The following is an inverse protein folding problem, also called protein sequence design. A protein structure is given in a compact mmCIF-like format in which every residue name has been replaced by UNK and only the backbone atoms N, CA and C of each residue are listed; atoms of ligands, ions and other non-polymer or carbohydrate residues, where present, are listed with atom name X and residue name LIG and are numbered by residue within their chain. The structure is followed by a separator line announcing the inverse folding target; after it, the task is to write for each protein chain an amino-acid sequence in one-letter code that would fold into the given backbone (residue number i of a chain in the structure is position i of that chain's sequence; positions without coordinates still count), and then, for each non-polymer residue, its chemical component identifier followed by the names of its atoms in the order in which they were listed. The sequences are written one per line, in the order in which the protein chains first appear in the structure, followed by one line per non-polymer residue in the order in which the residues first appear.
data_IF_787724271293
#
_entry.id   IF_787724271293
#
_cell.length_a   1.000
_cell.length_b   1.000
_cell.length_c   1.000
_cell.angle_alpha   90.00
_cell.angle_beta   90.00
_cell.angle_gamma   90.00
#
_symmetry.space_group_name_H-M   'P 1'
#
loop_
_entity.id
_entity.type
_entity.pdbx_description
1 polymer ?
#
# COMPACT_ATOMS: atom_id res chain seq x y z
N UNK A 1 -19.67 -42.03 20.41
CA UNK A 1 -19.18 -40.87 19.84
C UNK A 1 -18.72 -39.54 20.29
N UNK A 2 -17.47 -39.77 20.75
CA UNK A 2 -16.35 -39.40 22.30
C UNK A 2 -16.21 -37.90 21.78
N UNK A 3 -16.98 -36.73 22.67
CA UNK A 3 -16.18 -35.62 22.58
C UNK A 3 -14.82 -35.15 23.09
N UNK A 4 -13.90 -35.07 22.15
CA UNK A 4 -12.89 -34.75 22.74
C UNK A 4 -12.61 -33.33 22.54
N UNK A 5 -12.96 -32.27 23.78
CA UNK A 5 -12.33 -31.09 24.08
C UNK A 5 -11.23 -31.22 24.25
N UNK A 6 -10.35 -30.08 23.45
CA UNK A 6 -9.08 -29.14 23.58
C UNK A 6 -8.66 -29.47 24.67
N UNK A 7 -7.40 -30.49 24.96
CA UNK A 7 -7.09 -30.41 26.78
C UNK A 7 -6.12 -29.28 26.91
N UNK A 8 -5.90 -28.76 28.45
CA UNK A 8 -5.59 -28.13 29.01
C UNK A 8 -4.05 -27.64 28.64
N UNK A 9 -3.39 -28.52 28.42
CA UNK A 9 -1.98 -28.95 28.02
C UNK A 9 -2.10 -28.41 26.70
N UNK A 10 -3.16 -28.71 26.00
CA UNK A 10 -2.82 -28.47 24.79
C UNK A 10 -2.96 -26.81 24.13
N UNK A 11 -3.65 -26.28 24.90
CA UNK A 11 -4.08 -24.28 25.18
C UNK A 11 -2.68 -24.07 25.49
N UNK A 12 -2.33 -24.47 26.75
CA UNK A 12 -1.18 -24.07 27.14
C UNK A 12 -0.01 -24.14 26.32
N UNK A 13 0.62 -25.27 25.56
CA UNK A 13 1.03 -25.28 24.72
C UNK A 13 1.17 -24.84 23.59
N UNK A 14 -0.11 -24.21 22.69
CA UNK A 14 -0.31 -23.20 21.53
C UNK A 14 -0.06 -22.19 22.23
N UNK A 15 -0.67 -21.60 23.82
CA UNK A 15 -0.33 -20.21 23.98
C UNK A 15 0.90 -20.14 24.00
N UNK A 16 2.02 -20.75 24.92
CA UNK A 16 3.15 -20.93 24.55
C UNK A 16 3.82 -20.76 23.14
N UNK A 17 3.51 -21.39 22.17
CA UNK A 17 4.29 -21.25 20.75
C UNK A 17 3.35 -20.22 20.40
N UNK A 18 2.64 -19.76 20.53
CA UNK A 18 2.42 -18.01 19.89
C UNK A 18 3.19 -17.32 20.52
N UNK A 19 3.78 -17.07 21.37
CA UNK A 19 4.70 -16.43 22.61
C UNK A 19 5.88 -16.20 21.79
N UNK A 20 6.58 -17.17 21.25
CA UNK A 20 7.67 -17.47 20.53
C UNK A 20 7.08 -16.53 19.43
N UNK A 21 6.42 -16.93 18.35
CA UNK A 21 6.17 -15.90 17.42
C UNK A 21 5.82 -15.08 17.05
N UNK A 22 5.31 -14.17 18.33
CA UNK A 22 5.33 -12.87 18.55
C UNK A 22 7.16 -12.28 18.22
N UNK A 23 7.65 -12.44 18.13
CA UNK A 23 9.49 -12.28 18.39
C UNK A 23 9.65 -12.31 16.80
N UNK A 24 9.44 -13.01 15.96
CA UNK A 24 9.65 -12.99 14.40
C UNK A 24 9.09 -11.90 13.55
N UNK A 25 10.20 -10.80 13.32
CA UNK A 25 10.15 -10.24 12.70
C UNK A 25 8.81 -9.75 11.65
N UNK A 26 8.92 -10.91 11.00
CA UNK A 26 7.69 -11.39 9.76
C UNK A 26 6.37 -11.52 10.55
N UNK A 27 5.77 -11.24 11.80
CA UNK A 27 4.89 -11.11 12.98
C UNK A 27 4.37 -10.09 13.23
N UNK A 28 5.12 -9.28 12.90
CA UNK A 28 4.66 -7.44 13.46
C UNK A 28 3.91 -6.99 12.41
N UNK A 29 3.75 -7.48 11.68
CA UNK A 29 2.86 -7.05 10.01
C UNK A 29 1.23 -7.40 10.23
N UNK A 30 1.68 -8.81 11.30
CA UNK A 30 -0.23 -8.89 11.18
C UNK A 30 -0.86 -8.93 12.81
N UNK A 31 0.01 -7.83 13.42
CA UNK A 31 -0.53 -7.31 14.79
C UNK A 31 -1.45 -6.57 14.65
N UNK A 32 -2.62 -6.73 13.87
CA UNK A 32 -3.50 -5.52 14.00
C UNK A 32 -4.76 -6.26 14.61
N UNK A 33 -4.64 -7.15 15.10
CA UNK A 33 -5.83 -7.84 15.81
C UNK A 33 -5.73 -7.36 17.20
N UNK A 34 -4.97 -6.46 18.19
CA UNK A 34 -4.70 -6.22 19.59
C UNK A 34 -4.57 -4.95 19.77
N UNK A 35 -5.40 -3.72 18.91
CA UNK A 35 -5.54 -2.28 18.62
C UNK A 35 -6.31 -1.79 19.47
N UNK A 36 -6.94 -2.44 20.96
CA UNK A 36 -7.98 -1.83 21.60
C UNK A 36 -6.88 -1.22 23.24
N UNK A 37 -5.59 -1.00 23.19
CA UNK A 37 -5.38 -0.43 24.04
C UNK A 37 -4.42 0.80 23.51
N UNK A 38 -5.05 1.98 23.32
CA UNK A 38 -4.80 3.51 23.35
C UNK A 38 -3.53 3.94 22.40
N UNK A 39 -3.47 4.53 21.67
CA UNK A 39 -2.99 5.72 21.08
C UNK A 39 -1.15 5.26 21.19
N UNK A 40 -0.72 4.20 20.40
CA UNK A 40 0.55 3.89 20.29
C UNK A 40 0.72 4.77 19.07
N UNK A 41 1.58 5.84 19.49
CA UNK A 41 1.61 6.61 18.45
C UNK A 41 2.49 6.41 16.92
N UNK A 42 2.01 6.70 15.87
CA UNK A 42 2.77 6.68 14.29
C UNK A 42 3.92 5.87 14.49
N UNK A 43 3.78 4.27 14.57
CA UNK A 43 4.90 3.42 14.83
C UNK A 43 6.05 4.08 13.87
N UNK A 44 7.04 5.05 14.10
CA UNK A 44 8.21 5.33 13.22
C UNK A 44 8.48 4.17 12.47
N UNK A 45 8.55 3.71 11.13
CA UNK A 45 9.32 2.50 10.18
C UNK A 45 10.45 2.10 11.05
N UNK A 46 10.16 0.72 11.11
CA UNK A 46 11.32 -0.23 11.35
C UNK A 46 12.77 0.06 10.88
N UNK A 47 13.18 0.21 10.97
CA UNK A 47 14.98 1.13 10.31
C UNK A 47 15.60 -0.44 9.50
N UNK A 48 15.20 0.12 8.09
CA UNK A 48 15.37 -0.32 6.70
C UNK A 48 14.94 -2.08 6.98
N UNK A 49 13.70 -1.66 6.09
CA UNK A 49 13.10 -2.35 5.09
C UNK A 49 13.75 -3.03 4.20
N UNK A 50 14.01 -4.44 3.62
CA UNK A 50 14.66 -5.45 3.14
C UNK A 50 13.73 -5.65 1.69
N UNK A 51 14.25 -5.19 0.67
CA UNK A 51 12.84 -6.29 -0.72
C UNK A 51 13.07 -7.54 -0.60
N UNK A 52 11.76 -8.25 -0.93
CA UNK A 52 12.51 -9.32 -1.37
C UNK A 52 12.15 -9.55 -2.83
N UNK A 53 11.53 -9.07 -3.68
CA UNK A 53 11.21 -9.15 -4.80
C UNK A 53 12.34 -8.55 -5.45
N UNK A 54 12.59 -7.06 -5.61
CA UNK A 54 13.14 -6.33 -6.44
C UNK A 54 14.26 -6.24 -5.58
N UNK A 55 15.69 -5.78 -6.48
CA UNK A 55 17.14 -5.82 -6.13
C UNK A 55 16.86 -3.77 -5.38
N UNK A 56 18.46 -3.66 -4.97
CA UNK A 56 18.32 -2.01 -4.42
C UNK A 56 18.30 -1.13 -5.17
N UNK A 57 18.50 -1.48 -6.74
CA UNK A 57 18.36 -0.04 -7.36
C UNK A 57 17.18 0.20 -7.81
N UNK A 58 16.61 -1.60 -8.67
CA UNK A 58 14.95 -1.64 -8.85
C UNK A 58 13.94 -0.93 -7.77
N UNK A 59 14.24 -1.43 -6.10
CA UNK A 59 13.36 -0.85 -5.75
C UNK A 59 13.65 1.07 -5.24
N UNK A 60 14.48 1.35 -5.27
CA UNK A 60 14.96 2.97 -5.26
C UNK A 60 14.12 3.55 -6.45
N UNK A 61 14.33 3.19 -7.07
CA UNK A 61 13.22 3.26 -8.90
C UNK A 61 11.55 3.03 -8.54
N UNK A 62 11.23 2.29 -7.73
CA UNK A 62 9.65 2.35 -7.72
C UNK A 62 9.64 2.97 -6.22
N UNK A 63 10.22 3.26 -5.36
CA UNK A 63 10.21 4.05 -4.83
C UNK A 63 10.02 5.58 -4.94
N UNK A 64 10.92 6.02 -5.86
CA UNK A 64 11.00 7.39 -6.63
C UNK A 64 9.95 7.70 -7.37
N UNK A 65 9.68 6.38 -8.11
CA UNK A 65 8.39 6.40 -9.00
C UNK A 65 6.92 6.73 -8.04
N UNK A 66 6.97 6.10 -7.24
CA UNK A 66 5.47 6.35 -6.19
C UNK A 66 5.25 7.62 -5.88
N UNK A 67 6.79 8.27 -4.76
CA UNK A 67 7.16 9.76 -4.43
C UNK A 67 7.07 10.58 -5.61
N UNK A 68 6.91 10.24 -6.62
CA UNK A 68 6.68 11.02 -7.88
C UNK A 68 5.05 10.95 -8.28
N UNK A 69 4.51 10.42 -8.02
CA UNK A 69 3.01 9.81 -7.93
C UNK A 69 2.19 10.29 -7.29
N UNK A 70 2.41 10.10 -5.52
CA UNK A 70 2.00 10.69 -4.76
C UNK A 70 2.70 11.44 -3.68
N UNK A 71 3.00 12.64 -4.06
CA UNK A 71 4.37 13.25 -3.75
C UNK A 71 3.51 13.72 -1.75
N UNK A 72 4.42 14.37 -1.19
CA UNK A 72 4.32 14.60 0.09
C UNK A 72 4.72 15.87 0.57
N UNK A 73 3.72 17.25 -0.02
CA UNK A 73 3.43 18.49 -0.25
C UNK A 73 2.74 19.00 0.60
N UNK A 74 1.51 18.79 0.90
CA UNK A 74 1.01 19.26 1.85
C UNK A 74 0.32 18.04 3.02
N UNK A 75 0.27 17.14 2.47
CA UNK A 75 -0.51 15.72 3.16
C UNK A 75 1.29 15.16 3.29
N UNK A 76 1.01 13.87 4.03
CA UNK A 76 2.00 12.92 3.73
C UNK A 76 1.70 12.18 2.47
N UNK A 77 2.96 11.66 1.54
CA UNK A 77 2.18 10.80 0.44
C UNK A 77 2.83 9.40 0.77
N UNK A 78 3.31 8.70 -0.62
CA UNK A 78 3.63 7.87 -1.33
C UNK A 78 4.87 7.11 -0.21
N UNK A 79 5.75 7.73 -0.23
CA UNK A 79 6.92 7.55 0.63
C UNK A 79 6.73 7.19 2.06
N UNK A 80 5.72 8.01 2.92
CA UNK A 80 5.18 8.00 4.29
C UNK A 80 4.64 6.90 4.53
N UNK A 81 3.73 6.80 3.39
CA UNK A 81 3.01 5.91 3.07
C UNK A 81 3.18 3.86 3.13
N UNK A 82 4.44 4.12 2.86
CA UNK A 82 5.45 2.65 2.76
C UNK A 82 4.85 2.25 1.57
N UNK A 83 4.34 3.03 0.46
CA UNK A 83 3.78 2.09 -0.93
C UNK A 83 5.19 1.25 -1.27
N UNK A 84 6.05 1.93 -1.28
CA UNK A 84 7.48 1.00 -2.46
C UNK A 84 7.39 -0.45 -1.88
N UNK A 85 7.59 -0.84 -0.29
CA UNK A 85 7.18 -1.88 0.31
C UNK A 85 5.64 -2.65 0.19
N UNK A 86 4.76 -2.09 -0.13
CA UNK A 86 3.54 -2.76 -0.78
C UNK A 86 3.53 -3.47 -1.85
N UNK A 87 4.33 -2.25 -2.95
CA UNK A 87 4.08 -2.80 -4.52
C UNK A 87 5.30 -4.17 -4.19
N UNK A 88 6.72 -4.00 -3.49
CA UNK A 88 7.29 -5.59 -3.66
C UNK A 88 7.00 -6.09 -3.34
N UNK A 89 5.83 -6.37 -1.75
CA UNK A 89 5.19 -7.40 -1.56
C UNK A 89 4.10 -7.69 -2.05
N UNK A 90 3.38 -7.27 -3.26
CA UNK A 90 2.37 -7.11 -4.07
C UNK A 90 3.01 -8.01 -5.34
N UNK A 91 4.24 -7.64 -5.74
CA UNK A 91 4.95 -8.10 -6.88
C UNK A 91 5.41 -9.57 -6.35
N UNK A 92 5.97 -9.95 -5.00
CA UNK A 92 6.74 -10.85 -5.11
C UNK A 92 5.60 -12.23 -4.95
N UNK A 93 4.94 -11.49 -4.62
CA UNK A 93 3.33 -12.55 -4.54
C UNK A 93 2.66 -13.09 -5.82
N UNK A 94 2.96 -11.87 -6.99
CA UNK A 94 1.85 -12.20 -8.08
C UNK A 94 3.24 -12.65 -9.75
N UNK A 95 3.37 -13.49 -9.83
CA UNK A 95 4.19 -13.96 -11.33
C UNK A 95 3.86 -12.97 -12.48
N UNK A 96 2.41 -12.87 -12.47
CA UNK A 96 2.09 -12.37 -14.27
C UNK A 96 2.40 -10.93 -13.89
N UNK A 97 2.81 -10.33 -12.68
CA UNK A 97 3.18 -8.45 -12.95
C UNK A 97 4.72 -8.86 -12.20
N UNK A 98 5.17 -9.76 -12.12
CA UNK A 98 6.62 -9.65 -12.12
C UNK A 98 7.28 -8.97 -13.04
N UNK A 99 6.72 -9.90 -14.47
CA UNK A 99 7.58 -9.26 -15.49
C UNK A 99 7.29 -8.13 -15.85
N UNK A 100 6.42 -7.58 -15.95
CA UNK A 100 6.23 -6.53 -16.62
C UNK A 100 6.88 -5.39 -15.79
N UNK A 101 7.00 -5.63 -14.38
CA UNK A 101 7.51 -4.47 -13.05
C UNK A 101 9.30 -4.45 -13.91
N UNK A 102 10.12 -5.71 -13.80
CA UNK A 102 11.32 -5.59 -14.21
C UNK A 102 11.35 -5.11 -15.77
N UNK A 103 10.33 -5.50 -16.97
CA UNK A 103 10.94 -4.95 -17.82
C UNK A 103 10.41 -3.52 -18.32
N UNK A 104 9.37 -2.82 -17.25
CA UNK A 104 9.22 -1.54 -17.15
C UNK A 104 10.65 -0.96 -16.36
N UNK A 105 11.27 -1.46 -15.66
CA UNK A 105 11.89 -0.99 -14.70
C UNK A 105 13.10 -0.57 -15.83
N UNK A 106 13.52 -1.64 -16.37
CA UNK A 106 14.64 -1.58 -17.48
C UNK A 106 14.60 -1.30 -18.46
N UNK A 107 13.69 -0.87 -19.29
CA UNK A 107 12.74 0.03 -20.44
C UNK A 107 13.01 1.27 -19.45
N UNK A 108 13.06 1.69 -18.52
CA UNK A 108 12.76 3.50 -18.18
C UNK A 108 14.11 3.70 -17.86
N UNK A 109 15.16 2.24 -17.38
CA UNK A 109 16.55 3.22 -17.33
C UNK A 109 17.14 3.18 -18.52
N UNK A 110 16.53 2.28 -19.51
CA UNK A 110 17.52 2.30 -20.98
C UNK A 110 17.07 3.93 -21.86
N UNK A 111 15.90 3.94 -21.35
CA UNK A 111 15.09 5.50 -22.28
C UNK A 111 15.95 6.52 -21.42
N UNK A 112 16.03 6.83 -20.17
CA UNK A 112 16.74 7.94 -19.45
C UNK A 112 18.06 7.76 -19.97
N UNK A 113 18.63 6.37 -19.97
CA UNK A 113 20.37 6.15 -20.61
C UNK A 113 20.51 7.27 -21.97
N UNK A 114 19.38 6.69 -23.12
CA UNK A 114 19.37 7.23 -24.84
C UNK A 114 19.10 8.45 -24.65
N UNK A 115 17.89 8.83 -24.11
CA UNK A 115 17.59 10.48 -24.21
C UNK A 115 18.29 11.21 -23.32
N UNK A 116 18.77 11.27 -22.48
CA UNK A 116 19.63 12.21 -21.40
C UNK A 116 21.19 11.64 -21.21
N UNK A 117 21.53 10.86 -21.42
CA UNK A 117 23.01 9.88 -20.82
C UNK A 117 23.54 9.28 -19.59
N UNK A 118 22.26 9.17 -18.70
CA UNK A 118 22.17 8.72 -17.38
C UNK A 118 21.17 8.23 -17.05
N UNK A 119 21.01 7.00 -16.06
CA UNK A 119 20.05 6.23 -15.51
C UNK A 119 19.32 7.43 -14.62
N UNK A 120 18.08 6.27 -14.95
CA UNK A 120 16.76 7.38 -14.28
C UNK A 120 16.73 7.66 -12.93
N UNK A 121 17.82 7.18 -12.25
CA UNK A 121 17.63 8.14 -10.76
C UNK A 121 19.01 9.20 -10.40
N UNK A 122 19.69 9.46 -11.69
CA UNK A 122 20.47 10.45 -11.61
C UNK A 122 20.43 11.64 -12.67
N UNK A 123 19.24 11.49 -12.71
CA UNK A 123 18.53 12.93 -13.35
C UNK A 123 18.15 13.13 -12.02
N UNK A 124 17.71 15.00 -12.66
CA UNK A 124 17.04 15.48 -11.60
C UNK A 124 15.80 15.41 -11.68
N UNK A 125 15.14 16.29 -11.11
CA UNK A 125 13.86 16.06 -10.65
C UNK A 125 13.36 16.25 -11.79
N UNK A 126 13.37 17.88 -12.13
CA UNK A 126 12.56 18.44 -13.63
C UNK A 126 13.12 17.46 -14.31
N UNK A 127 14.30 16.97 -14.88
CA UNK A 127 14.58 15.77 -15.96
C UNK A 127 13.26 14.58 -15.59
N UNK A 128 13.60 14.20 -14.47
CA UNK A 128 12.64 12.64 -14.28
C UNK A 128 10.87 13.17 -14.81
N UNK A 129 10.77 14.14 -14.28
CA UNK A 129 9.50 14.65 -14.38
C UNK A 129 9.09 15.25 -15.81
N UNK A 130 10.11 15.72 -16.78
CA UNK A 130 9.99 16.08 -18.38
C UNK A 130 10.26 14.10 -19.05
N UNK A 131 10.68 13.02 -18.30
CA UNK A 131 10.77 12.25 -18.70
C UNK A 131 9.35 11.20 -18.93
N UNK A 132 8.62 11.59 -17.33
CA UNK A 132 7.79 10.69 -16.73
C UNK A 132 6.24 11.35 -17.56
N UNK A 133 6.11 12.81 -17.69
CA UNK A 133 5.35 13.21 -18.43
C UNK A 133 4.33 12.78 -19.81
N UNK A 134 4.94 12.79 -20.90
CA UNK A 134 4.34 12.12 -21.75
C UNK A 134 3.95 10.26 -21.75
N UNK A 135 4.87 9.86 -20.57
CA UNK A 135 4.46 8.56 -20.26
C UNK A 135 2.64 8.40 -19.06
N UNK A 136 2.64 9.41 -18.47
CA UNK A 136 1.88 9.84 -17.53
C UNK A 136 0.51 10.41 -18.33
N UNK A 137 0.40 11.40 -19.47
CA UNK A 137 -0.93 12.27 -19.99
C UNK A 137 -0.77 12.06 -21.20
N UNK A 138 -2.25 11.36 -21.80
CA UNK A 138 -2.78 10.92 -23.31
C UNK A 138 -2.46 11.68 -24.11
N UNK A 139 -1.88 13.27 -24.10
CA UNK A 139 -2.19 14.14 -24.70
C UNK A 139 -0.86 14.51 -25.25
N UNK A 140 0.39 14.28 -24.35
CA UNK A 140 1.34 14.34 -24.40
C UNK A 140 2.27 13.11 -25.11
N UNK A 141 1.64 12.10 -24.84
CA UNK A 141 2.04 10.60 -25.42
C UNK A 141 2.96 11.04 -26.97
N UNK A 142 3.98 10.06 -26.82
CA UNK A 142 5.04 10.18 -28.24
C UNK A 142 5.08 8.63 -28.57
N UNK A 143 4.65 8.64 -29.45
CA UNK A 143 4.93 7.23 -30.74
C UNK A 143 6.21 6.26 -29.91
N UNK A 144 6.08 5.01 -29.78
CA UNK A 144 7.21 4.31 -29.52
C UNK A 144 7.38 4.38 -28.34
N UNK A 145 6.67 4.68 -26.82
CA UNK A 145 6.41 4.85 -25.95
C UNK A 145 5.70 4.01 -25.15
N UNK A 146 5.12 3.01 -26.15
CA UNK A 146 3.99 2.25 -25.06
C UNK A 146 4.20 1.44 -24.59
N UNK A 147 5.09 1.02 -24.20
CA UNK A 147 5.44 -0.01 -23.04
C UNK A 147 5.91 0.81 -22.19
N UNK A 148 6.51 1.98 -21.98
CA UNK A 148 6.55 3.38 -20.82
C UNK A 148 5.70 3.51 -20.32
N UNK A 149 4.67 3.79 -21.29
CA UNK A 149 3.30 4.14 -20.83
C UNK A 149 2.51 3.07 -20.35
N UNK A 150 2.65 1.87 -20.62
CA UNK A 150 1.76 0.97 -19.58
C UNK A 150 2.81 0.48 -18.56
N UNK A 151 3.95 0.67 -18.88
CA UNK A 151 4.84 0.26 -17.21
C UNK A 151 4.34 1.65 -16.06
N UNK A 152 4.34 2.75 -16.62
CA UNK A 152 3.81 3.84 -15.50
C UNK A 152 2.42 4.08 -15.72
N UNK A 153 1.88 3.38 -16.00
CA UNK A 153 0.38 3.19 -15.48
C UNK A 153 0.12 2.21 -14.70
N UNK A 154 1.18 0.66 -14.61
CA UNK A 154 0.92 0.00 -13.86
C UNK A 154 1.21 0.58 -12.42
N UNK A 155 2.38 1.52 -12.46
CA UNK A 155 3.25 1.83 -11.39
C UNK A 155 2.07 3.00 -10.53
N UNK A 156 1.54 4.06 -11.42
CA UNK A 156 0.63 4.60 -10.82
C UNK A 156 -0.85 3.64 -10.03
N UNK A 157 -1.28 2.81 -10.76
CA UNK A 157 -2.29 2.28 -10.24
C UNK A 157 -1.74 1.34 -8.64
N UNK A 158 -0.54 0.74 -8.70
CA UNK A 158 -0.37 0.18 -7.54
C UNK A 158 0.16 0.85 -7.04
N UNK A 159 0.63 2.31 -7.24
CA UNK A 159 0.85 3.41 -6.05
C UNK A 159 -0.74 3.94 -5.44
N UNK A 160 -1.65 3.63 -6.32
CA UNK A 160 -2.79 4.68 -6.25
C UNK A 160 -3.30 3.74 -4.86
N UNK A 161 -3.28 2.23 -5.21
CA UNK A 161 -4.03 1.28 -4.26
C UNK A 161 -3.44 0.89 -3.35
N UNK A 162 -1.27 0.96 -2.74
CA UNK A 162 -0.85 1.23 -2.18
C UNK A 162 -1.61 2.13 -1.28
N UNK A 163 -1.32 3.75 -1.36
CA UNK A 163 -1.76 4.44 -0.73
C UNK A 163 -3.35 4.77 -0.31
N UNK A 164 -4.36 4.75 -0.76
CA UNK A 164 -5.32 4.78 -0.28
C UNK A 164 -6.19 3.06 0.38
N UNK A 165 -4.82 2.41 0.47
CA UNK A 165 -5.42 1.28 1.66
C UNK A 165 -4.52 1.57 2.72
N UNK A 166 -3.92 2.51 2.87
CA UNK A 166 -2.73 2.73 3.85
C UNK A 166 -3.79 3.65 4.96
N UNK A 167 -3.35 3.60 6.33
CA UNK A 167 -3.52 4.41 6.96
C UNK A 167 -3.67 5.79 7.04
N UNK A 168 -2.42 6.23 6.72
CA UNK A 168 -2.21 7.58 6.02
C UNK A 168 -3.09 8.01 4.80
N UNK A 169 -3.56 6.93 3.62
CA UNK A 169 -4.56 7.25 2.50
C UNK A 169 -6.12 7.05 3.18
N UNK A 170 -6.01 7.09 3.40
CA UNK A 170 -7.70 6.28 4.22
C UNK A 170 -8.23 8.00 5.90
N UNK A 171 -7.03 8.71 6.04
CA UNK A 171 -7.27 9.66 6.77
C UNK A 171 -7.19 10.83 6.33
N UNK A 172 -6.62 10.87 4.60
CA UNK A 172 -6.55 11.69 3.86
C UNK A 172 -7.99 12.13 3.29
N UNK A 173 -8.71 10.78 2.97
CA UNK A 173 -10.03 10.69 2.36
C UNK A 173 -11.02 10.73 3.74
N UNK A 174 -10.55 11.21 5.30
CA UNK A 174 -11.87 11.43 5.75
C UNK A 174 -12.93 9.88 5.97
N UNK A 175 -12.30 8.95 5.57
CA UNK A 175 -13.02 7.72 5.20
C UNK A 175 -13.74 7.53 6.85
N UNK A 176 -14.96 7.14 6.77
CA UNK A 176 -15.69 6.95 8.16
C UNK A 176 -15.79 5.31 8.91
N UNK A 177 -14.59 4.76 8.00
CA UNK A 177 -14.35 2.94 8.48
C UNK A 177 -13.14 3.66 9.84
N UNK A 178 -12.94 4.55 9.63
CA UNK A 178 -11.60 4.74 10.67
C UNK A 178 -12.63 6.06 11.67
N UNK A 179 -13.58 6.29 11.72
CA UNK A 179 -14.22 7.06 12.58
C UNK A 179 -14.71 5.62 13.57
N UNK A 180 -15.01 6.19 14.79
CA UNK A 180 -15.24 5.52 15.99
C UNK A 180 -16.73 5.94 16.59
N UNK A 181 -17.45 5.34 16.04
CA UNK A 181 -19.17 5.60 16.91
C UNK A 181 -19.61 4.98 17.77
N UNK A 182 -20.14 5.35 18.82
CA UNK A 182 -20.10 4.62 20.18
C UNK A 182 -21.85 4.35 20.36
N UNK A 183 -22.61 4.99 19.50
CA UNK A 183 -24.09 4.27 18.97
C UNK A 183 -23.49 4.35 16.88
N UNK A 184 -24.35 3.49 16.79
CA UNK A 184 -24.46 3.53 15.25
C UNK A 184 -24.96 5.09 14.90
N UNK A 185 -24.61 5.23 13.97
CA UNK A 185 -25.48 6.72 13.44
C UNK A 185 -26.72 6.45 12.69
N UNK A 186 -27.72 6.74 13.17
CA UNK A 186 -29.27 6.46 13.06
C UNK A 186 -28.89 7.00 11.22
N UNK A 187 -30.01 5.83 10.62
CA UNK A 187 -29.52 6.10 8.81
C UNK A 187 -30.37 7.67 8.60
N UNK A 188 -30.08 8.17 8.01
CA UNK A 188 -30.62 9.61 7.84
C UNK A 188 -32.38 9.57 7.01
N UNK A 189 -32.27 8.38 6.63
CA UNK A 189 -34.23 8.53 5.96
C UNK A 189 -34.91 8.17 7.39
N UNK A 190 -35.59 9.06 8.44
CA UNK A 190 -36.92 8.65 9.22
C UNK A 190 -37.63 8.04 8.60
N UNK A 191 -38.18 8.47 7.03
CA UNK A 191 -39.08 7.98 6.72
C UNK A 191 -39.38 6.89 5.58
N UNK A 192 -38.03 6.52 5.95
CA UNK A 192 -38.37 5.22 4.24
C UNK A 192 -39.24 4.13 4.37
N UNK A 193 -39.78 3.39 3.57
CA UNK A 193 -40.62 2.66 3.56
C UNK A 193 -39.88 1.06 3.81
N UNK A 194 -38.57 0.96 3.78
CA UNK A 194 -37.96 -0.17 4.41
C UNK A 194 -37.68 -0.47 5.56
N UNK A 195 -37.60 0.84 6.83
CA UNK A 195 -37.78 1.16 8.07
C UNK A 195 -39.07 0.83 9.15
N UNK A 196 -40.20 0.35 8.08
CA UNK A 196 -41.57 0.13 8.88
C UNK A 196 -41.34 -1.34 9.58
N UNK A 197 -40.31 -2.08 9.10
CA UNK A 197 -40.30 -3.26 10.03
C UNK A 197 -39.30 -3.14 11.31
N UNK A 198 -38.93 -2.42 10.93
CA UNK A 198 -37.99 -2.04 12.71
C UNK A 198 -38.58 -1.51 13.67
N UNK A 199 -39.07 -2.30 14.14
CA UNK A 199 -39.62 -1.41 15.87
C UNK A 199 -39.26 -0.26 16.60
N UNK A 200 -39.33 1.26 16.11
CA UNK A 200 -38.63 2.40 17.32
C UNK A 200 -38.21 1.65 18.48
N UNK A 201 -36.65 2.06 18.90
CA UNK A 201 -36.27 1.48 19.73
C UNK A 201 -36.68 2.99 21.12
N UNK A 202 -37.34 2.08 22.30
CA UNK A 202 -37.79 2.46 23.36
C UNK A 202 -36.74 3.59 23.85
N UNK A 203 -36.86 4.75 24.00
CA UNK A 203 -36.10 6.14 24.66
C UNK A 203 -36.07 5.50 25.95
#
# INVERSE_FOLDING_TARGET
MAGQGIQRREVLRILGTAAAAATFPGFSKWGFACGHVGNAALSIRPASYRPIFFDAEEYAMVEKLAEMTIPSDETLGAKEAGVAEFIDFMVSSDPEVQYPFRMGLAWLNAHSESSAGKKFLELSDEQQNSLLEPLGFKSKARPGEEDGRRFFALVREYTVTGFYTSEIGFKELDNPALKFYAESPECPHKNDREHKHLSLAKS
#
